data_IF_849634604835
#
_entry.id   IF_849634604835
#
_cell.length_a   1.000
_cell.length_b   1.000
_cell.length_c   1.000
_cell.angle_alpha   90.00
_cell.angle_beta   90.00
_cell.angle_gamma   90.00
#
_symmetry.space_group_name_H-M   'P 1'
#
loop_
_entity.id
_entity.type
_entity.pdbx_description
1 polymer ?
#
# COMPACT_ATOMS: atom_id res chain seq x y z
N UNK A 1 -7.41 -5.24 26.26
CA UNK A 1 -7.47 -4.25 25.19
C UNK A 1 -8.28 -4.71 24.22
N UNK A 2 -8.90 -3.80 23.27
CA UNK A 2 -10.02 -3.88 22.79
C UNK A 2 -9.15 -3.24 21.33
N UNK A 3 -9.60 -4.62 20.14
CA UNK A 3 -9.11 -4.68 19.02
C UNK A 3 -8.74 -2.95 18.21
N UNK A 4 -9.96 -2.64 18.48
CA UNK A 4 -10.37 -1.46 17.86
C UNK A 4 -9.06 0.13 18.47
N UNK A 5 -8.88 -0.19 19.07
CA UNK A 5 -7.95 0.82 20.01
C UNK A 5 -6.37 0.34 19.55
N UNK A 6 -5.75 -0.46 19.20
CA UNK A 6 -4.55 -0.93 18.39
C UNK A 6 -4.65 0.48 17.39
N UNK A 7 -3.41 0.61 17.48
CA UNK A 7 -2.76 1.58 16.73
C UNK A 7 -1.77 1.04 15.27
N UNK A 8 -2.18 1.62 13.92
CA UNK A 8 -0.69 0.79 13.69
C UNK A 8 0.24 0.63 13.49
N UNK A 9 1.21 -0.05 13.16
CA UNK A 9 2.65 -0.25 13.76
C UNK A 9 3.47 -0.10 12.61
N UNK A 10 4.42 0.20 12.56
CA UNK A 10 5.43 -0.13 11.76
C UNK A 10 6.04 -1.12 12.00
N UNK A 11 6.42 -1.30 13.00
CA UNK A 11 7.38 -2.50 13.40
C UNK A 11 6.02 -3.80 12.48
N UNK A 12 4.65 -3.66 12.94
CA UNK A 12 4.13 -4.85 12.15
C UNK A 12 4.12 -4.82 10.38
N UNK A 13 4.19 -3.31 9.78
CA UNK A 13 5.01 -3.06 8.35
C UNK A 13 6.32 -4.37 7.68
N UNK A 14 6.96 -3.41 8.90
CA UNK A 14 8.10 -4.57 8.71
C UNK A 14 8.12 -5.77 8.71
N UNK A 15 7.87 -6.53 9.44
CA UNK A 15 7.33 -7.91 9.14
C UNK A 15 6.36 -8.48 8.09
N UNK A 16 5.62 -7.40 7.69
CA UNK A 16 5.28 -8.00 6.17
C UNK A 16 5.65 -7.69 5.17
N UNK A 17 6.64 -6.61 4.90
CA UNK A 17 7.43 -6.14 3.53
C UNK A 17 8.66 -6.61 4.24
N UNK A 18 9.69 -6.78 5.29
CA UNK A 18 10.51 -6.48 5.32
C UNK A 18 11.51 -5.49 4.67
N UNK A 19 12.66 -6.47 4.31
CA UNK A 19 13.72 -5.41 3.46
C UNK A 19 13.43 -6.06 1.96
N UNK A 20 12.44 -6.50 1.81
CA UNK A 20 12.21 -6.60 0.11
C UNK A 20 11.24 -5.65 -0.33
N UNK A 21 11.59 -4.99 -1.61
CA UNK A 21 10.72 -4.05 -2.41
C UNK A 21 9.50 -4.94 -3.03
N UNK A 22 8.27 -4.63 -2.61
CA UNK A 22 6.94 -4.89 -2.85
C UNK A 22 7.13 -4.98 -4.44
N UNK A 23 6.19 -5.42 -5.25
CA UNK A 23 5.91 -5.21 -6.63
C UNK A 23 4.33 -4.77 -6.66
N UNK A 24 4.16 -3.62 -7.95
CA UNK A 24 2.68 -3.01 -8.07
C UNK A 24 2.69 -3.23 -9.48
N UNK A 25 1.42 -4.38 -9.77
CA UNK A 25 1.00 -4.63 -11.29
C UNK A 25 0.10 -3.58 -12.27
N UNK A 26 -0.63 -3.01 -11.31
CA UNK A 26 -1.69 -2.25 -11.24
C UNK A 26 -1.47 -0.81 -10.86
N UNK A 27 -1.99 0.15 -10.94
CA UNK A 27 -2.76 1.24 -10.86
C UNK A 27 -3.37 1.99 -9.66
N UNK A 28 -3.35 2.51 -8.56
CA UNK A 28 -4.01 2.66 -7.48
C UNK A 28 -5.62 2.90 -7.90
N UNK A 29 -6.88 2.29 -7.03
CA UNK A 29 -8.09 2.56 -7.13
C UNK A 29 -8.31 3.99 -6.25
N UNK A 30 -9.15 4.61 -6.66
CA UNK A 30 -9.51 5.47 -5.67
C UNK A 30 -10.38 4.95 -4.88
N UNK A 31 -10.48 5.44 -3.92
CA UNK A 31 -11.42 5.08 -2.59
C UNK A 31 -12.53 6.57 -2.55
N UNK A 32 -13.56 6.23 -2.61
CA UNK A 32 -14.81 7.19 -2.16
C UNK A 32 -15.42 7.22 -1.02
N UNK A 33 -15.97 8.37 -0.39
CA UNK A 33 -16.40 8.36 1.03
C UNK A 33 -17.59 7.77 0.56
N UNK A 34 -19.12 7.22 1.62
CA UNK A 34 -20.07 6.61 1.15
C UNK A 34 -20.95 7.61 2.43
N UNK A 35 -22.30 8.16 2.14
CA UNK A 35 -22.86 8.83 2.85
C UNK A 35 -24.66 8.52 3.13
N UNK A 36 -24.75 7.70 4.19
CA UNK A 36 -26.57 7.06 4.12
C UNK A 36 -25.81 5.50 2.88
N UNK A 37 -24.70 4.95 2.84
CA UNK A 37 -24.32 3.74 2.22
C UNK A 37 -24.68 4.32 0.73
N UNK A 38 -24.46 5.35 0.11
CA UNK A 38 -24.28 5.56 -0.57
C UNK A 38 -23.08 6.68 -1.07
N UNK A 39 -22.37 6.34 -2.58
CA UNK A 39 -20.91 6.75 -2.68
C UNK A 39 -21.28 7.96 -3.30
N UNK A 40 -20.10 8.80 -2.69
CA UNK A 40 -20.26 10.13 -2.97
C UNK A 40 -19.10 10.27 -4.29
N UNK A 41 -18.78 11.47 -4.77
CA UNK A 41 -17.70 11.94 -5.90
C UNK A 41 -16.34 12.25 -5.00
N UNK A 42 -16.60 12.09 -3.38
CA UNK A 42 -15.26 12.67 -2.88
C UNK A 42 -14.39 11.51 -3.07
N UNK A 43 -13.47 11.14 -2.92
CA UNK A 43 -12.38 10.78 -2.93
C UNK A 43 -11.27 10.43 -1.34
N UNK A 44 -11.39 9.48 -0.81
CA UNK A 44 -10.80 9.79 0.70
C UNK A 44 -9.81 9.53 0.38
N UNK A 45 -8.94 8.33 -0.38
CA UNK A 45 -7.89 7.68 -0.42
C UNK A 45 -7.27 7.10 -1.64
N UNK A 46 -6.78 6.13 -1.71
CA UNK A 46 -6.33 5.39 -2.80
C UNK A 46 -5.94 4.14 -2.52
N UNK A 47 -6.37 3.00 -2.98
CA UNK A 47 -5.71 1.04 -2.44
C UNK A 47 -4.80 1.37 -3.55
N UNK A 48 -3.59 0.42 -3.03
CA UNK A 48 -2.55 0.02 -4.21
C UNK A 48 -2.49 -1.47 -3.76
N UNK A 49 -2.86 -2.82 -4.54
CA UNK A 49 -2.48 -3.83 -4.00
C UNK A 49 -1.10 -4.13 -4.65
N UNK A 50 -0.08 -4.21 -3.45
CA UNK A 50 1.17 -4.96 -3.81
C UNK A 50 1.43 -6.47 -3.46
N UNK A 51 2.14 -7.04 -4.33
CA UNK A 51 2.60 -7.95 -4.39
C UNK A 51 4.11 -8.42 -3.75
N UNK A 52 4.24 -8.58 -2.33
CA UNK A 52 5.05 -9.57 -1.80
C UNK A 52 6.09 -10.30 -2.02
N UNK A 53 6.79 -10.33 -2.50
CA UNK A 53 7.82 -11.25 -2.99
C UNK A 53 8.34 -12.07 -1.58
N UNK A 54 8.26 -11.16 -0.29
CA UNK A 54 9.07 -12.33 0.58
C UNK A 54 8.37 -12.98 1.14
N UNK A 55 6.99 -13.19 0.72
CA UNK A 55 5.34 -14.00 1.10
C UNK A 55 5.22 -14.53 0.16
N UNK A 56 6.09 -15.61 -0.23
CA UNK A 56 5.42 -16.04 -1.49
C UNK A 56 3.88 -15.64 -2.43
N UNK A 57 4.75 -14.46 -3.01
CA UNK A 57 3.87 -13.03 -3.63
C UNK A 57 2.00 -13.20 -3.40
N UNK A 58 2.06 -13.19 -1.89
CA UNK A 58 1.00 -13.26 -1.13
C UNK A 58 0.74 -11.68 -1.35
N UNK A 59 -0.43 -11.19 -1.81
CA UNK A 59 -1.11 -9.60 -2.26
C UNK A 59 -2.03 -8.95 -0.99
N UNK A 60 -1.20 -7.44 -0.73
CA UNK A 60 -1.16 -7.08 0.68
C UNK A 60 -1.84 -5.52 -0.24
N UNK A 61 -2.86 -4.69 0.58
CA UNK A 61 -3.92 -3.90 0.08
C UNK A 61 -2.76 -2.60 0.71
N UNK A 62 -2.29 -1.19 0.71
CA UNK A 62 -1.88 -0.41 1.08
C UNK A 62 -2.36 0.66 0.32
N UNK A 63 -2.93 1.43 1.39
CA UNK A 63 -3.97 3.04 1.63
C UNK A 63 -2.27 3.87 1.81
N UNK A 64 -3.09 5.06 0.76
CA UNK A 64 -2.79 6.45 0.73
C UNK A 64 -3.24 7.51 0.36
N UNK A 65 -3.24 8.83 1.21
CA UNK A 65 -4.38 9.68 0.98
C UNK A 65 -4.54 10.10 0.15
N UNK A 66 -2.80 10.55 -0.65
CA UNK A 66 -2.99 11.03 -2.02
C UNK A 66 -2.57 9.81 -3.15
N UNK A 67 -3.06 10.74 -4.30
CA UNK A 67 -2.53 8.93 -5.64
C UNK A 67 -0.83 9.35 -5.20
N UNK A 68 -0.21 7.97 -5.42
CA UNK A 68 0.95 7.39 -5.18
C UNK A 68 2.19 7.80 -6.35
N UNK A 69 3.25 8.31 -5.49
CA UNK A 69 4.12 9.22 -6.78
C UNK A 69 4.58 8.06 -8.30
N UNK A 70 4.53 6.76 -8.04
CA UNK A 70 4.35 5.79 -8.89
C UNK A 70 3.73 5.67 -9.69
N UNK A 71 2.39 6.40 -9.55
CA UNK A 71 1.95 6.29 -10.74
C UNK A 71 1.40 7.70 -11.12
N UNK A 72 2.12 8.91 -11.05
CA UNK A 72 1.65 10.42 -11.49
C UNK A 72 2.34 9.90 -13.14
N UNK A 73 3.28 9.51 -13.69
CA UNK A 73 3.47 9.37 -15.09
C UNK A 73 2.28 8.54 -15.82
N UNK A 74 1.43 8.40 -15.21
CA UNK A 74 0.26 7.43 -16.27
C UNK A 74 0.37 5.86 -15.50
N UNK A 75 -0.49 5.24 -16.42
CA UNK A 75 -0.80 3.87 -15.99
C UNK A 75 0.40 2.84 -16.19
N UNK A 76 1.14 1.94 -15.50
CA UNK A 76 1.65 1.10 -15.81
C UNK A 76 1.61 0.38 -16.97
N UNK A 77 3.17 0.04 -17.81
CA UNK A 77 2.87 -0.74 -19.02
C UNK A 77 3.40 -1.94 -18.10
N UNK A 78 4.01 -2.60 -17.49
CA UNK A 78 4.95 -3.27 -16.34
C UNK A 78 4.94 -3.57 -15.19
N UNK A 79 4.89 -4.59 -14.48
CA UNK A 79 5.45 -4.71 -12.87
C UNK A 79 6.60 -3.62 -12.49
N UNK A 80 6.87 -3.55 -11.60
CA UNK A 80 7.56 -2.54 -10.80
C UNK A 80 7.93 -2.60 -9.74
N UNK A 81 8.82 -2.78 -9.06
CA UNK A 81 9.44 -2.51 -7.55
C UNK A 81 8.93 -1.13 -7.47
N UNK A 82 8.58 -1.50 -5.67
CA UNK A 82 8.07 0.15 -5.45
C UNK A 82 8.62 0.15 -3.53
N UNK A 83 8.78 1.12 -3.00
CA UNK A 83 9.17 1.28 -1.69
C UNK A 83 8.01 2.37 -1.12
N UNK A 84 7.34 1.99 0.27
CA UNK A 84 6.46 2.47 0.70
C UNK A 84 7.05 4.04 1.77
N UNK A 85 6.55 4.81 1.56
CA UNK A 85 6.98 5.76 2.46
C UNK A 85 6.57 5.89 3.82
N UNK A 86 7.02 5.37 5.02
CA UNK A 86 6.57 5.63 6.58
C UNK A 86 5.42 4.94 6.34
N UNK A 87 5.60 3.36 6.13
CA UNK A 87 4.91 2.57 5.92
C UNK A 87 4.23 2.05 7.47
N UNK A 88 2.79 1.48 7.88
CA UNK A 88 2.45 1.44 9.17
C UNK A 88 1.71 -0.15 8.60
N UNK A 89 1.51 -0.70 9.27
CA UNK A 89 0.77 -1.84 9.09
C UNK A 89 -0.50 -1.79 10.20
N UNK A 90 -1.65 -2.37 10.22
CA UNK A 90 -3.13 -2.47 10.88
C UNK A 90 -3.41 -3.66 10.89
N UNK A 91 -4.43 -4.48 11.36
CA UNK A 91 -5.07 -5.75 11.52
C UNK A 91 -6.40 -5.12 11.62
N UNK A 92 -7.34 -5.81 10.63
CA UNK A 92 -8.69 -5.42 10.91
C UNK A 92 -9.01 -6.19 11.32
N UNK A 93 -10.23 -5.87 11.91
CA UNK A 93 -11.54 -6.94 12.88
C UNK A 93 -11.86 -8.27 12.30
N UNK A 94 -11.70 -8.39 10.59
CA UNK A 94 -11.09 -9.68 10.39
C UNK A 94 -9.92 -10.52 9.94
N UNK A 95 -9.10 -10.39 10.70
CA UNK A 95 -8.18 -10.80 10.85
C UNK A 95 -6.72 -10.59 9.34
N UNK A 96 -7.85 -9.46 8.87
CA UNK A 96 -6.63 -9.39 7.38
C UNK A 96 -5.71 -8.03 7.95
N UNK A 97 -4.19 -7.81 7.23
CA UNK A 97 -3.54 -6.92 6.89
C UNK A 97 -3.84 -5.79 6.09
N UNK A 98 -3.79 -4.82 6.64
CA UNK A 98 -3.38 -3.70 5.11
C UNK A 98 -2.50 -2.74 6.05
N UNK A 99 -1.80 -2.36 5.11
CA UNK A 99 -0.56 -1.49 4.86
C UNK A 99 -0.99 0.31 4.78
N UNK A 100 -0.66 1.21 5.60
CA UNK A 100 -0.84 2.57 5.50
C UNK A 100 0.71 3.25 4.76
N UNK A 101 0.46 4.10 4.00
CA UNK A 101 1.44 4.54 3.56
C UNK A 101 1.68 5.99 3.36
N UNK A 102 2.71 6.58 3.63
CA UNK A 102 2.47 8.21 2.89
C UNK A 102 2.55 8.66 1.46
N UNK A 103 3.24 7.61 0.84
CA UNK A 103 3.44 7.23 -0.48
C UNK A 103 3.75 6.33 -0.93
N UNK A 104 3.95 5.90 -2.35
CA UNK A 104 4.55 4.95 -2.80
C UNK A 104 5.24 5.21 -4.25
N UNK A 105 6.64 5.07 -3.70
CA UNK A 105 7.40 5.37 -4.91
C UNK A 105 8.46 4.41 -5.66
N UNK A 106 9.42 4.75 -6.59
CA UNK A 106 10.12 3.34 -7.03
C UNK A 106 10.70 2.86 -6.31
N UNK A 107 11.36 1.80 -6.60
CA UNK A 107 12.35 1.76 -5.87
C UNK A 107 13.85 1.59 -6.48
N UNK A 108 14.42 1.98 -5.64
CA UNK A 108 16.12 2.03 -5.90
C UNK A 108 16.79 0.94 -6.69
N UNK A 109 17.17 0.91 -7.86
CA UNK A 109 18.07 -0.02 -8.46
C UNK A 109 19.71 -0.29 -8.07
N UNK A 110 19.84 -0.74 -6.95
CA UNK A 110 21.29 -1.43 -6.38
C UNK A 110 22.35 -1.63 -7.41
N UNK A 111 21.60 -2.71 -8.01
CA UNK A 111 22.59 -2.89 -9.58
C UNK A 111 22.54 -1.75 -10.37
N UNK A 112 22.33 -0.63 -10.64
CA UNK A 112 22.79 0.24 -11.33
C UNK A 112 23.98 0.78 -10.76
N UNK A 113 24.75 0.44 -9.34
CA UNK A 113 26.27 1.03 -9.13
C UNK A 113 26.95 0.11 -9.39
N UNK A 114 26.64 -0.38 -10.64
CA UNK A 114 27.61 -1.15 -11.23
C UNK A 114 28.60 -0.30 -12.62
#
# INVERSE_FOLDING_TARGET
MKANQLKPSEELAYVVVGDYSPIVTESARAMYEYVNNERTDRIKGYATELVLTNQNFEKVRCITANMPRVFLGGDLEDAVKVELVNARAEIMYNNEIRLLADDIVLAEDDEVSL
#
